data_IF_893146283123
#
_entry.id   IF_893146283123
#
_cell.length_a   1.000
_cell.length_b   1.000
_cell.length_c   1.000
_cell.angle_alpha   90.00
_cell.angle_beta   90.00
_cell.angle_gamma   90.00
#
_symmetry.space_group_name_H-M   'P 1'
#
loop_
_entity.id
_entity.type
_entity.pdbx_description
1 polymer ?
#
# COMPACT_ATOMS: atom_id res chain seq x y z
N UNK A 1 -18.33 1.23 -11.38
CA UNK A 1 -18.42 1.62 -9.60
C UNK A 1 -17.98 0.04 -9.40
N UNK A 2 -17.08 0.28 -8.28
CA UNK A 2 -15.97 -0.43 -7.09
C UNK A 2 -17.38 -0.45 -5.91
N UNK A 3 -17.59 -1.95 -5.51
CA UNK A 3 -18.52 -1.47 -3.69
C UNK A 3 -17.80 -2.08 -2.90
N UNK A 4 -17.57 -1.60 -1.36
CA UNK A 4 -16.82 -2.73 -0.66
C UNK A 4 -18.08 -3.65 0.02
N UNK A 5 -17.62 -4.78 0.12
CA UNK A 5 -18.25 -5.90 0.54
C UNK A 5 -18.04 -5.86 2.17
N UNK A 6 -17.34 -5.16 3.03
CA UNK A 6 -17.53 -5.45 3.94
C UNK A 6 -18.08 -3.80 4.78
N UNK A 7 -18.35 -3.21 4.43
CA UNK A 7 -18.58 -1.85 4.56
C UNK A 7 -19.81 -0.85 3.61
N UNK A 8 -20.03 -1.42 2.69
CA UNK A 8 -20.88 -0.46 1.41
C UNK A 8 -20.57 0.52 0.87
N UNK A 9 -19.13 1.03 0.98
CA UNK A 9 -18.63 2.06 0.49
C UNK A 9 -18.49 2.18 -0.85
N UNK A 10 -18.89 2.53 -1.96
CA UNK A 10 -18.84 3.21 -3.14
C UNK A 10 -17.89 3.63 -4.03
N UNK A 11 -17.27 3.46 -4.66
CA UNK A 11 -15.97 3.92 -5.24
C UNK A 11 -16.34 4.54 -6.67
N UNK A 12 -16.36 5.65 -6.65
CA UNK A 12 -16.77 5.98 -8.80
C UNK A 12 -15.78 6.89 -9.46
N UNK A 13 -14.90 7.46 -8.59
CA UNK A 13 -13.57 8.32 -8.98
C UNK A 13 -12.67 7.26 -10.14
N UNK A 14 -12.45 7.77 -11.58
CA UNK A 14 -12.42 6.78 -12.63
C UNK A 14 -10.28 7.15 -12.90
N UNK A 15 -9.63 7.85 -12.13
CA UNK A 15 -8.38 8.00 -12.34
C UNK A 15 -7.52 7.07 -11.66
N UNK A 16 -7.87 5.91 -10.58
CA UNK A 16 -7.55 4.87 -9.23
C UNK A 16 -8.21 4.00 -8.46
N UNK A 17 -9.63 3.99 -9.30
CA UNK A 17 -10.50 3.21 -8.66
C UNK A 17 -10.20 1.62 -8.37
N UNK A 18 -9.43 1.19 -9.24
CA UNK A 18 -8.48 -0.65 -8.54
C UNK A 18 -8.00 0.03 -7.24
N UNK A 19 -6.66 0.51 -7.32
CA UNK A 19 -5.78 0.91 -6.79
C UNK A 19 -6.52 1.20 -5.02
N UNK A 20 -7.48 2.67 -5.50
CA UNK A 20 -8.21 2.92 -4.36
C UNK A 20 -9.01 1.86 -3.57
N UNK A 21 -9.55 1.12 -4.34
CA UNK A 21 -10.49 -0.12 -3.45
C UNK A 21 -9.83 -1.16 -2.79
N UNK A 22 -8.46 -1.66 -3.76
CA UNK A 22 -7.91 -2.55 -2.97
C UNK A 22 -7.16 -2.28 -1.65
N UNK A 23 -6.62 -0.85 -1.18
CA UNK A 23 -6.22 0.12 -0.40
C UNK A 23 -7.50 -0.41 0.33
N UNK A 24 -8.24 -0.13 0.21
CA UNK A 24 -9.47 0.26 1.37
C UNK A 24 -9.87 -1.05 1.64
N UNK A 25 -9.94 -1.93 0.71
CA UNK A 25 -10.38 -3.77 1.32
C UNK A 25 -8.86 -4.36 2.34
N UNK A 26 -7.74 -3.98 2.26
CA UNK A 26 -6.93 -3.88 2.83
C UNK A 26 -6.55 -3.24 4.66
N UNK A 27 -7.62 -2.32 4.49
CA UNK A 27 -8.39 -1.47 5.51
C UNK A 27 -8.83 -2.71 6.27
N UNK A 28 -9.73 -3.50 5.91
CA UNK A 28 -10.81 -3.99 6.44
C UNK A 28 -9.88 -5.72 6.79
N UNK A 29 -9.04 -6.26 5.52
CA UNK A 29 -8.27 -7.75 5.75
C UNK A 29 -6.90 -7.44 6.95
N UNK A 30 -6.28 -5.99 6.91
CA UNK A 30 -5.14 -5.71 7.30
C UNK A 30 -4.00 -6.20 6.45
N UNK A 31 -4.14 -6.74 5.44
CA UNK A 31 -3.28 -7.06 4.46
C UNK A 31 -2.21 -5.99 4.32
N UNK A 32 -1.12 -6.02 4.26
CA UNK A 32 -0.24 -5.02 3.43
C UNK A 32 0.97 -6.15 3.07
N UNK A 33 0.81 -5.71 1.30
CA UNK A 33 1.19 -6.79 0.36
C UNK A 33 2.47 -5.88 -0.14
N UNK A 34 3.00 -4.53 0.01
CA UNK A 34 4.18 -3.72 0.46
C UNK A 34 4.44 -4.15 1.25
N UNK A 35 6.05 -4.69 0.66
CA UNK A 35 7.00 -5.21 1.78
C UNK A 35 8.02 -4.03 1.82
N UNK A 36 8.78 -3.40 2.44
CA UNK A 36 10.03 -3.04 2.79
C UNK A 36 11.28 -4.00 1.92
N UNK A 37 11.20 -3.16 0.45
CA UNK A 37 12.84 -4.23 0.10
C UNK A 37 13.84 -4.49 1.36
N UNK A 38 14.09 -3.51 2.13
CA UNK A 38 15.22 -4.07 3.08
C UNK A 38 14.53 -5.06 4.13
N UNK A 39 15.45 -6.54 4.14
CA UNK A 39 15.14 -7.28 4.84
C UNK A 39 15.10 -7.46 6.40
N UNK A 40 16.35 -6.42 6.89
CA UNK A 40 16.45 -6.57 8.37
C UNK A 40 15.32 -5.88 9.07
N UNK A 41 14.37 -4.93 7.69
CA UNK A 41 13.36 -4.10 8.55
C UNK A 41 11.80 -4.77 8.61
N UNK A 42 11.39 -5.88 7.27
CA UNK A 42 10.15 -6.55 7.62
C UNK A 42 9.18 -5.50 7.87
N UNK A 43 9.47 -4.40 7.64
CA UNK A 43 7.98 -3.60 7.51
C UNK A 43 7.46 -3.92 6.36
N UNK A 44 5.78 -4.04 6.49
CA UNK A 44 4.85 -3.80 5.44
C UNK A 44 3.80 -2.90 4.91
N UNK A 45 3.08 -2.74 4.17
CA UNK A 45 2.32 -1.45 3.87
C UNK A 45 1.16 -1.77 3.15
N UNK A 46 -0.10 -1.10 3.11
CA UNK A 46 -1.39 -1.44 2.28
C UNK A 46 -1.40 -0.37 1.49
N UNK A 47 -0.37 0.34 0.94
CA UNK A 47 0.18 1.39 0.02
C UNK A 47 1.52 1.42 -0.45
N UNK A 48 1.71 0.96 -1.98
CA UNK A 48 2.84 1.12 -2.56
C UNK A 48 3.94 2.68 -1.95
N UNK A 49 3.18 3.94 -2.53
CA UNK A 49 3.62 4.83 -2.33
C UNK A 49 4.10 5.30 -0.92
N UNK A 50 3.67 4.64 0.26
CA UNK A 50 4.16 4.37 1.40
C UNK A 50 5.31 3.79 1.76
N UNK A 51 5.28 2.95 0.89
CA UNK A 51 6.53 1.88 1.48
C UNK A 51 7.53 2.43 0.74
N UNK A 52 7.54 3.35 -0.28
CA UNK A 52 8.54 3.52 -1.30
C UNK A 52 8.87 4.86 -0.73
N UNK A 53 8.42 5.59 -0.16
CA UNK A 53 8.69 7.04 1.18
C UNK A 53 8.88 6.39 1.94
N UNK A 54 8.79 5.07 2.51
CA UNK A 54 9.21 4.34 3.93
C UNK A 54 11.26 4.46 3.42
N UNK A 55 11.08 3.61 2.29
CA UNK A 55 12.15 2.84 1.81
C UNK A 55 13.31 3.56 1.74
N UNK A 56 12.95 5.18 1.58
CA UNK A 56 13.84 6.57 1.64
C UNK A 56 14.79 6.62 2.69
N UNK A 57 13.95 6.19 3.88
CA UNK A 57 14.79 6.43 4.86
C UNK A 57 15.92 5.77 5.18
N UNK A 58 16.21 4.53 4.31
CA UNK A 58 17.39 3.48 4.61
C UNK A 58 17.99 3.77 3.73
N UNK A 59 17.76 4.65 2.31
CA UNK A 59 18.60 4.95 1.41
C UNK A 59 19.19 5.83 2.16
N UNK A 60 18.82 6.78 2.92
CA UNK A 60 19.92 8.07 3.80
C UNK A 60 21.38 7.13 3.94
N UNK A 61 21.50 5.77 4.02
CA UNK A 61 22.92 5.10 3.40
C UNK A 61 22.73 4.33 1.89
N UNK A 62 24.11 4.63 1.54
CA UNK A 62 23.66 4.29 0.15
C UNK A 62 23.83 3.06 -0.64
N UNK A 63 23.02 3.08 -1.59
CA UNK A 63 22.93 2.28 -2.67
C UNK A 63 24.06 1.67 -2.38
N UNK A 64 23.82 -0.45 -2.41
CA UNK A 64 24.40 -1.62 -2.94
C UNK A 64 22.76 -2.06 -3.25
N UNK A 65 22.67 -1.94 -4.74
CA UNK A 65 23.89 -2.54 -6.10
C UNK A 65 23.53 -1.84 -7.38
#
# INVERSE_FOLDING_TARGET
>A
KYECTYCGKGFNRPSSLKACFDIHINSHTGEKPFVCPVESCGRSFSVLSNMRRHARVHTQTPLRQ
#
